data_IF_560833272287
#
_entry.id   IF_560833272287
#
_cell.length_a   1.000
_cell.length_b   1.000
_cell.length_c   1.000
_cell.angle_alpha   90.00
_cell.angle_beta   90.00
_cell.angle_gamma   90.00
#
_symmetry.space_group_name_H-M   'P 1'
#
loop_
_entity.id
_entity.type
_entity.pdbx_description
1 polymer ?
#
# COMPACT_ATOMS: atom_id res chain seq x y z
N UNK A 1 -22.58 -5.17 23.95
CA UNK A 1 -21.56 -5.17 22.97
C UNK A 1 -21.91 -3.71 21.95
N UNK A 2 -20.64 -2.84 21.61
CA UNK A 2 -21.04 -1.87 20.67
C UNK A 2 -21.60 -2.31 19.10
N UNK A 3 -22.54 -2.64 18.68
CA UNK A 3 -23.11 -3.15 17.35
C UNK A 3 -22.34 -1.61 16.45
N UNK A 4 -21.17 -2.01 15.62
CA UNK A 4 -20.57 -0.49 14.70
C UNK A 4 -21.34 -1.13 13.97
N UNK A 5 -21.72 -0.04 12.65
CA UNK A 5 -22.23 0.21 11.39
C UNK A 5 -21.76 1.25 10.54
N UNK A 6 -21.54 0.77 9.30
CA UNK A 6 -21.10 1.53 8.36
C UNK A 6 -22.34 2.07 7.82
N UNK A 7 -22.35 3.69 7.71
CA UNK A 7 -23.70 4.25 7.55
C UNK A 7 -23.27 5.42 6.23
N UNK A 8 -23.72 5.19 5.31
CA UNK A 8 -23.68 5.61 3.80
C UNK A 8 -24.21 7.33 3.66
N UNK A 9 -23.75 7.88 3.85
CA UNK A 9 -24.80 9.53 2.87
C UNK A 9 -24.05 9.71 1.98
N UNK A 10 -25.37 10.31 1.44
CA UNK A 10 -25.15 11.30 -0.13
C UNK A 10 -24.92 12.45 0.35
N UNK A 11 -23.06 12.39 -0.60
CA UNK A 11 -22.21 13.15 -0.89
C UNK A 11 -23.00 14.92 -1.39
N UNK A 12 -23.71 14.55 -2.58
CA UNK A 12 -24.54 15.52 -3.10
C UNK A 12 -25.23 16.37 -2.01
N UNK A 13 -26.42 16.01 -1.06
CA UNK A 13 -27.22 15.98 0.06
C UNK A 13 -27.49 15.26 1.21
N UNK A 14 -26.96 16.25 2.15
CA UNK A 14 -26.87 15.49 3.56
C UNK A 14 -27.97 15.60 4.07
N UNK A 15 -29.07 16.55 3.91
CA UNK A 15 -30.43 16.34 4.21
C UNK A 15 -31.15 14.89 4.36
N UNK A 16 -30.83 14.39 3.32
CA UNK A 16 -31.49 12.77 3.06
C UNK A 16 -31.02 11.88 4.56
N UNK A 17 -30.06 12.10 5.22
CA UNK A 17 -29.69 11.29 6.27
C UNK A 17 -28.90 10.22 5.54
N UNK A 18 -29.28 8.69 6.59
CA UNK A 18 -28.58 7.17 6.05
C UNK A 18 -29.35 6.88 5.14
N UNK A 19 -28.46 6.74 3.93
CA UNK A 19 -29.23 6.33 3.06
C UNK A 19 -29.38 4.42 3.01
N UNK A 20 -28.20 4.05 3.35
CA UNK A 20 -27.88 2.75 3.26
C UNK A 20 -27.27 2.30 4.80
N UNK A 21 -27.15 1.42 5.84
CA UNK A 21 -26.65 0.87 6.85
C UNK A 21 -25.78 -0.93 6.55
N UNK A 22 -24.63 -0.72 6.62
CA UNK A 22 -24.06 -1.94 6.40
C UNK A 22 -23.47 -2.56 8.24
N UNK A 23 -24.61 -3.47 8.91
CA UNK A 23 -24.06 -3.63 9.82
C UNK A 23 -22.48 -4.99 10.32
N UNK A 24 -21.08 -4.51 9.99
CA UNK A 24 -20.33 -5.40 10.89
C UNK A 24 -20.02 -4.89 12.29
N UNK A 25 -19.98 -6.38 12.61
CA UNK A 25 -19.94 -6.19 14.29
C UNK A 25 -18.37 -6.05 14.44
N UNK A 26 -17.52 -5.32 15.25
CA UNK A 26 -16.57 -5.09 16.05
C UNK A 26 -15.90 -4.18 14.67
N UNK A 27 -16.38 -3.73 13.42
CA UNK A 27 -14.78 -3.34 12.92
C UNK A 27 -14.16 -2.08 13.96
N UNK A 28 -12.81 -1.89 13.05
CA UNK A 28 -11.97 -1.27 13.64
C UNK A 28 -11.07 0.00 12.81
N UNK A 29 -10.99 -0.74 11.32
CA UNK A 29 -10.71 -0.04 10.24
C UNK A 29 -11.60 -0.27 8.95
N UNK A 30 -12.03 1.29 8.04
CA UNK A 30 -12.62 0.85 7.04
C UNK A 30 -11.92 1.72 5.44
N UNK A 31 -12.23 1.30 4.36
CA UNK A 31 -11.57 1.52 3.34
C UNK A 31 -12.59 1.94 2.37
N UNK A 32 -12.76 2.92 1.76
CA UNK A 32 -13.67 3.06 0.62
C UNK A 32 -13.19 2.86 -0.96
N UNK A 33 -13.50 2.24 -1.64
CA UNK A 33 -12.65 1.76 -2.78
C UNK A 33 -12.37 3.41 -3.73
N UNK A 34 -11.53 3.37 -4.30
CA UNK A 34 -11.10 4.69 -5.44
C UNK A 34 -11.77 5.34 -6.23
N UNK A 35 -12.18 4.38 -7.60
CA UNK A 35 -12.45 4.50 -8.55
C UNK A 35 -13.32 3.76 -9.69
N UNK A 36 -14.40 3.14 -9.66
CA UNK A 36 -15.30 4.06 -8.78
C UNK A 36 -15.80 3.60 -7.31
N UNK A 37 -16.21 4.38 -6.62
CA UNK A 37 -16.50 4.02 -4.89
C UNK A 37 -17.70 3.03 -4.63
N UNK A 38 -17.19 1.50 -5.36
CA UNK A 38 -18.51 1.31 -6.01
C UNK A 38 -18.25 -0.19 -4.67
N UNK A 39 -17.15 -0.38 -3.64
CA UNK A 39 -16.97 -1.24 -2.96
C UNK A 39 -16.10 -0.43 -1.36
N UNK A 40 -16.19 -1.53 -0.03
CA UNK A 40 -16.08 -0.78 1.02
C UNK A 40 -15.28 -2.03 1.80
N UNK A 41 -14.35 -2.31 1.90
CA UNK A 41 -13.19 -2.99 2.87
C UNK A 41 -13.91 -2.61 4.21
N UNK A 42 -13.61 -3.99 4.81
CA UNK A 42 -13.75 -3.46 6.70
C UNK A 42 -12.78 -4.51 7.28
N UNK A 43 -12.54 -4.17 8.01
CA UNK A 43 -11.10 -4.95 9.01
C UNK A 43 -11.89 -4.96 10.31
N UNK A 44 -12.34 -6.32 11.29
CA UNK A 44 -12.49 -6.41 11.91
C UNK A 44 -11.10 -7.55 13.11
N UNK A 45 -10.52 -7.00 14.08
CA UNK A 45 -9.67 -7.56 14.83
C UNK A 45 -10.04 -8.93 15.22
N UNK A 46 -9.14 -9.26 16.15
CA UNK A 46 -9.51 -10.49 16.68
C UNK A 46 -10.33 -10.12 17.78
N UNK A 47 -11.15 -10.67 18.73
CA UNK A 47 -12.18 -10.85 19.36
C UNK A 47 -12.60 -12.43 20.15
N UNK A 48 -12.80 -12.56 21.69
CA UNK A 48 -13.18 -13.84 22.24
C UNK A 48 -13.33 -14.97 21.14
N UNK A 49 -12.00 -15.42 20.38
CA UNK A 49 -11.57 -16.31 19.86
C UNK A 49 -11.99 -16.66 18.15
N UNK A 50 -12.67 -15.27 17.73
CA UNK A 50 -13.19 -15.21 16.34
C UNK A 50 -11.95 -14.72 16.13
N UNK A 51 -10.75 -15.36 14.83
CA UNK A 51 -9.89 -14.67 13.64
C UNK A 51 -10.00 -12.91 13.40
N UNK A 52 -9.37 -12.24 13.11
CA UNK A 52 -9.18 -11.17 12.61
C UNK A 52 -9.79 -11.81 11.01
N UNK A 53 -10.36 -10.16 10.49
CA UNK A 53 -10.86 -10.61 9.03
C UNK A 53 -10.78 -9.45 8.37
N UNK A 54 -10.60 -9.64 7.04
CA UNK A 54 -10.73 -8.36 6.08
C UNK A 54 -12.26 -8.95 5.26
N UNK A 55 -13.03 -7.84 5.31
CA UNK A 55 -14.38 -8.21 4.84
C UNK A 55 -14.59 -7.15 3.48
N UNK A 56 -15.27 -7.39 2.30
CA UNK A 56 -15.05 -6.81 1.34
C UNK A 56 -16.87 -6.69 1.26
N UNK A 57 -17.09 -5.36 0.65
CA UNK A 57 -18.71 -5.19 0.63
C UNK A 57 -18.63 -4.68 -0.44
N UNK A 58 -20.07 -4.85 -1.17
CA UNK A 58 -20.41 -4.24 -2.69
C UNK A 58 -21.33 -2.75 -1.71
N UNK A 59 -21.25 -1.30 -2.17
CA UNK A 59 -22.02 -0.54 -2.09
C UNK A 59 -23.38 -0.25 -2.97
N UNK A 60 -24.47 -0.88 -2.70
CA UNK A 60 -25.49 -0.58 -3.29
C UNK A 60 -26.96 -0.63 -2.55
N UNK A 61 -28.27 -0.01 -2.98
CA UNK A 61 -29.09 -0.21 -2.07
C UNK A 61 -29.87 -1.47 -2.13
N UNK A 62 -28.96 -2.26 -3.23
CA UNK A 62 -29.60 -3.74 -2.91
C UNK A 62 -28.98 -5.01 -2.58
N UNK A 63 -27.50 -4.28 -2.18
CA UNK A 63 -26.39 -5.07 -1.26
C UNK A 63 -27.24 -5.84 -0.24
N UNK A 64 -27.50 -7.10 -0.20
CA UNK A 64 -27.35 -7.71 1.02
C UNK A 64 -26.04 -7.62 1.87
N UNK A 65 -26.59 -7.41 2.68
CA UNK A 65 -25.37 -7.11 3.79
C UNK A 65 -24.60 -8.81 4.21
N UNK A 66 -24.02 -8.96 2.72
CA UNK A 66 -23.23 -10.07 2.90
C UNK A 66 -21.69 -9.74 2.83
N UNK A 67 -20.99 -10.30 3.04
CA UNK A 67 -19.66 -9.92 2.32
C UNK A 67 -19.10 -10.63 1.07
N UNK A 68 -19.16 -9.84 0.04
CA UNK A 68 -18.61 -10.51 -1.58
C UNK A 68 -17.21 -11.70 -1.46
N UNK A 69 -16.28 -10.42 -0.43
CA UNK A 69 -15.02 -11.53 -0.24
C UNK A 69 -15.18 -11.60 1.37
N UNK A 70 -14.28 -12.46 1.82
CA UNK A 70 -13.72 -12.94 3.03
C UNK A 70 -12.17 -13.14 3.77
N UNK A 71 -11.68 -12.97 3.79
CA UNK A 71 -10.26 -13.29 4.36
C UNK A 71 -9.92 -13.34 5.96
N UNK A 72 -9.86 -14.40 6.43
CA UNK A 72 -9.39 -14.53 8.11
C UNK A 72 -7.91 -14.67 8.51
N UNK A 73 -7.70 -13.86 9.34
CA UNK A 73 -6.20 -14.16 9.67
C UNK A 73 -5.98 -14.23 11.07
N UNK A 74 -4.79 -14.77 11.68
CA UNK A 74 -4.59 -15.30 12.95
C UNK A 74 -3.34 -14.63 13.53
N UNK A 75 -3.38 -13.98 14.43
CA UNK A 75 -2.54 -13.14 15.23
C UNK A 75 -2.16 -11.82 14.17
N UNK A 76 -2.89 -11.31 14.06
CA UNK A 76 -3.38 -10.02 13.54
C UNK A 76 -2.93 -8.93 14.37
N UNK A 77 -1.63 -7.98 14.29
CA UNK A 77 -1.85 -6.47 15.14
C UNK A 77 -2.00 -5.27 14.17
N UNK A 78 -1.74 -5.61 13.00
CA UNK A 78 -1.90 -4.09 11.92
C UNK A 78 -2.72 -4.30 10.88
N UNK A 79 -3.15 -3.59 9.90
CA UNK A 79 -3.74 -4.42 8.90
C UNK A 79 -3.55 -2.98 8.01
N UNK A 80 -2.59 -2.89 6.94
CA UNK A 80 -3.01 -1.81 5.71
C UNK A 80 -4.07 -2.42 4.41
N UNK A 81 -4.98 -1.98 3.74
CA UNK A 81 -5.51 -1.86 3.13
C UNK A 81 -5.64 -1.11 2.33
N UNK A 82 -5.05 -1.76 0.62
CA UNK A 82 -4.89 -0.73 -0.84
C UNK A 82 -6.07 -0.71 -1.68
N UNK A 83 -6.38 -0.47 -2.15
CA UNK A 83 -7.47 -0.39 -3.20
C UNK A 83 -7.04 -0.27 -4.59
N UNK A 84 -7.20 -0.88 -6.02
CA UNK A 84 -6.80 -0.54 -6.82
C UNK A 84 -7.40 0.78 -7.78
N UNK A 85 -6.96 0.81 -8.38
CA UNK A 85 -7.67 2.08 -9.43
C UNK A 85 -8.38 1.08 -10.47
N UNK A 86 -10.40 1.16 -10.47
CA UNK A 86 -10.96 0.16 -11.32
C UNK A 86 -11.36 -0.40 -10.00
N UNK A 87 -11.65 -0.42 -8.58
CA UNK A 87 -12.10 -0.98 -7.40
C UNK A 87 -12.98 -2.31 -7.60
N UNK A 88 -11.60 -3.21 -8.33
CA UNK A 88 -11.80 -4.66 -8.99
C UNK A 88 -10.85 -5.46 -7.93
N UNK A 89 -9.86 -5.01 -6.68
CA UNK A 89 -9.05 -5.64 -6.59
C UNK A 89 -8.11 -4.86 -5.32
N UNK A 90 -8.09 -5.46 -4.13
CA UNK A 90 -7.67 -5.08 -2.77
C UNK A 90 -6.40 -5.63 -2.27
N UNK A 91 -4.80 -5.38 -2.37
CA UNK A 91 -3.67 -5.74 -1.70
C UNK A 91 -4.48 -5.43 0.02
N UNK A 92 -3.80 -6.54 0.51
CA UNK A 92 -3.91 -6.20 2.53
C UNK A 92 -2.69 -7.03 3.13
N UNK A 93 -1.87 -6.28 3.36
CA UNK A 93 -0.29 -6.23 4.05
C UNK A 93 -1.05 -6.41 5.88
N UNK A 94 -0.69 -7.67 6.32
CA UNK A 94 -1.23 -7.92 7.28
C UNK A 94 0.29 -8.46 8.05
N UNK A 95 0.43 -7.26 8.98
CA UNK A 95 1.26 -7.47 10.32
C UNK A 95 1.23 -8.20 11.13
N UNK A 96 2.00 -9.53 12.38
CA UNK A 96 1.52 -9.73 13.19
C UNK A 96 3.02 -9.56 14.25
N UNK A 97 2.69 -8.80 15.56
CA UNK A 97 3.27 -8.57 16.49
C UNK A 97 4.42 -10.12 17.05
N UNK A 98 5.36 -9.89 17.36
CA UNK A 98 6.01 -11.49 17.35
C UNK A 98 5.80 -11.82 19.21
N UNK A 99 5.21 -12.91 19.31
CA UNK A 99 5.23 -13.71 20.43
C UNK A 99 6.83 -14.00 20.57
N UNK A 100 6.40 -14.50 22.13
CA UNK A 100 7.56 -14.95 23.14
C UNK A 100 8.87 -15.51 22.71
N UNK A 101 9.10 -15.92 21.56
CA UNK A 101 10.43 -16.71 20.76
C UNK A 101 11.37 -16.04 20.04
N UNK A 102 11.00 -14.22 20.36
CA UNK A 102 12.58 -13.33 20.18
C UNK A 102 12.98 -14.05 18.43
N UNK A 103 12.33 -14.68 17.30
CA UNK A 103 12.99 -15.01 16.21
C UNK A 103 12.98 -13.66 15.63
N UNK A 104 12.83 -12.96 15.16
CA UNK A 104 12.43 -11.81 14.50
C UNK A 104 11.80 -10.62 14.83
N UNK A 105 12.66 -9.46 14.83
CA UNK A 105 13.01 -8.31 15.45
C UNK A 105 12.21 -7.39 15.01
N UNK A 106 11.48 -8.21 13.03
CA UNK A 106 10.13 -7.08 12.83
C UNK A 106 8.89 -7.62 12.62
N UNK A 107 8.82 -8.82 13.21
CA UNK A 107 7.31 -9.21 13.46
C UNK A 107 7.24 -10.06 12.01
N UNK A 108 6.05 -10.42 11.64
CA UNK A 108 5.48 -11.25 10.52
C UNK A 108 4.77 -10.50 9.64
N UNK A 109 5.20 -10.20 8.81
CA UNK A 109 4.06 -9.63 7.24
C UNK A 109 3.81 -10.71 6.26
N UNK A 110 2.67 -10.72 5.68
CA UNK A 110 1.77 -11.25 4.68
C UNK A 110 1.22 -10.38 3.88
N UNK A 111 1.04 -10.61 2.48
CA UNK A 111 0.88 -9.70 1.55
C UNK A 111 -0.11 -11.04 1.00
N UNK A 112 -1.93 -10.40 1.21
CA UNK A 112 -2.65 -10.83 0.75
C UNK A 112 -3.58 -10.01 -0.68
N UNK A 113 -4.06 -10.62 -1.53
CA UNK A 113 -4.86 -10.03 -2.51
C UNK A 113 -6.17 -10.42 -2.87
N UNK A 114 -7.23 -9.62 -2.76
CA UNK A 114 -8.47 -10.33 -2.46
C UNK A 114 -8.91 -9.37 -4.15
N UNK A 115 -10.09 -9.85 -4.45
CA UNK A 115 -10.72 -9.44 -5.45
C UNK A 115 -12.68 -9.42 -5.77
N UNK A 116 -12.82 -8.35 -5.65
CA UNK A 116 -14.24 -8.33 -5.66
C UNK A 116 -15.34 -9.15 -6.45
N UNK A 117 -14.77 -9.71 -7.42
CA UNK A 117 -15.26 -10.75 -8.16
C UNK A 117 -15.11 -12.64 -7.42
N UNK A 118 -15.02 -12.36 -6.50
CA UNK A 118 -14.64 -13.35 -5.61
C UNK A 118 -13.53 -14.33 -6.66
N UNK A 119 -12.64 -14.52 -8.07
CA UNK A 119 -11.54 -14.98 -8.62
C UNK A 119 -10.55 -15.23 -8.12
N UNK A 120 -9.60 -14.19 -6.95
CA UNK A 120 -8.68 -14.36 -6.26
C UNK A 120 -9.04 -14.08 -5.06
N UNK A 121 -8.90 -15.19 -4.05
CA UNK A 121 -8.31 -14.87 -2.57
C UNK A 121 -7.56 -15.78 -1.91
N UNK A 122 -6.14 -14.79 -2.01
CA UNK A 122 -5.09 -15.66 -1.53
C UNK A 122 -3.60 -15.02 -1.13
N UNK A 123 -2.89 -15.38 -0.73
CA UNK A 123 -1.30 -14.87 -0.37
C UNK A 123 -0.83 -14.96 -1.60
N UNK A 124 0.16 -13.54 -1.56
CA UNK A 124 1.08 -13.38 -2.65
C UNK A 124 2.25 -14.23 -3.02
N UNK A 125 2.44 -14.91 -3.54
CA UNK A 125 3.61 -15.77 -3.34
C UNK A 125 5.11 -14.92 -3.81
N UNK A 126 5.78 -14.64 -2.27
CA UNK A 126 6.68 -13.82 -2.11
C UNK A 126 8.11 -14.83 -2.47
N UNK A 127 9.04 -14.51 -3.63
CA UNK A 127 9.98 -15.18 -3.54
C UNK A 127 11.11 -15.55 -2.69
N UNK A 128 11.01 -14.58 -1.46
CA UNK A 128 12.35 -14.12 -0.63
C UNK A 128 11.61 -14.12 1.16
N UNK A 129 12.11 -14.76 1.71
CA UNK A 129 11.70 -14.71 2.99
C UNK A 129 11.97 -13.16 3.77
N UNK A 130 10.98 -12.97 4.80
CA UNK A 130 11.20 -11.54 5.48
C UNK A 130 10.24 -10.69 5.27
N UNK A 131 10.32 -9.49 5.47
CA UNK A 131 8.73 -8.52 5.31
C UNK A 131 8.82 -7.75 4.37
N UNK A 132 7.53 -7.01 4.34
CA UNK A 132 6.99 -6.60 3.17
C UNK A 132 7.03 -4.97 3.62
N UNK A 133 7.91 -4.19 3.12
CA UNK A 133 8.22 -2.95 3.49
C UNK A 133 7.35 -2.51 3.02
N UNK A 134 6.53 -2.48 1.56
CA UNK A 134 6.02 -1.56 0.67
C UNK A 134 5.38 -2.15 -0.65
N UNK A 135 3.99 -1.74 -0.44
CA UNK A 135 3.45 -1.99 -1.83
C UNK A 135 2.37 -0.91 -2.28
N UNK A 136 2.83 -0.64 -3.56
CA UNK A 136 2.00 0.21 -4.36
C UNK A 136 1.10 -0.18 -5.69
N UNK A 137 -0.30 -0.32 -5.86
CA UNK A 137 -0.38 -0.23 -7.55
C UNK A 137 0.00 0.73 -8.23
N UNK A 138 0.48 0.39 -9.42
CA UNK A 138 -0.29 0.98 -10.66
C UNK A 138 -1.13 1.76 -10.67
N UNK A 139 -0.71 3.22 -11.14
CA UNK A 139 -2.17 4.16 -11.68
C UNK A 139 -2.62 3.52 -12.71
N UNK A 140 -2.53 2.62 -13.68
CA UNK A 140 -3.58 1.38 -14.07
C UNK A 140 -4.53 0.69 -13.08
N UNK A 141 -4.10 0.33 -12.11
CA UNK A 141 -5.04 -0.39 -11.92
C UNK A 141 -4.57 -2.07 -12.14
N UNK A 142 -4.06 -2.08 -12.71
CA UNK A 142 -3.67 -3.44 -13.80
C UNK A 142 -2.33 -4.38 -12.89
N UNK A 143 -1.63 -3.70 -12.53
CA UNK A 143 0.02 -4.43 -11.81
C UNK A 143 -0.15 -3.53 -10.45
N UNK A 144 1.10 -3.89 -9.53
CA UNK A 144 1.52 -3.94 -8.26
C UNK A 144 2.79 -3.97 -7.83
N UNK A 145 3.24 -3.24 -7.82
CA UNK A 145 4.73 -3.61 -7.15
C UNK A 145 5.03 -4.01 -5.68
N UNK A 146 5.77 -4.71 -5.15
CA UNK A 146 5.72 -5.25 -3.88
C UNK A 146 7.49 -5.05 -3.28
N UNK A 147 7.74 -4.63 -2.41
CA UNK A 147 9.45 -4.50 -1.58
C UNK A 147 9.27 -5.73 -0.48
N UNK A 148 10.10 -6.65 -0.82
CA UNK A 148 9.75 -7.58 0.38
C UNK A 148 11.02 -8.04 0.37
N UNK A 149 11.48 -8.66 1.90
CA UNK A 149 12.86 -9.83 2.23
C UNK A 149 13.86 -9.06 3.02
N UNK A 150 14.45 -10.13 3.49
CA UNK A 150 15.50 -9.37 4.27
C UNK A 150 16.31 -8.10 3.25
N UNK A 151 17.06 -6.97 3.93
CA UNK A 151 17.74 -6.19 3.24
C UNK A 151 19.26 -7.16 3.14
N UNK A 152 19.68 -7.41 1.52
CA UNK A 152 18.88 -5.99 0.38
C UNK A 152 17.82 -6.68 -0.19
N UNK A 153 16.53 -5.97 0.49
CA UNK A 153 15.17 -6.63 -0.42
C UNK A 153 14.93 -6.73 -1.69
N UNK A 154 14.09 -7.56 -2.05
CA UNK A 154 13.83 -7.52 -3.70
C UNK A 154 12.28 -7.06 -3.98
N UNK A 155 12.45 -5.94 -5.10
CA UNK A 155 11.92 -5.37 -5.50
C UNK A 155 10.98 -5.93 -7.32
N UNK A 156 9.90 -6.70 -6.85
CA UNK A 156 9.35 -7.51 -7.87
C UNK A 156 8.00 -6.67 -8.19
N UNK A 157 7.13 -6.53 -9.43
CA UNK A 157 6.03 -6.37 -9.97
C UNK A 157 5.13 -7.42 -10.33
N UNK A 158 4.07 -7.64 -9.50
CA UNK A 158 2.85 -8.41 -9.86
C UNK A 158 1.97 -8.00 -10.93
N UNK A 159 0.89 -9.55 -11.81
CA UNK A 159 -0.12 -8.77 -12.40
C UNK A 159 -1.23 -8.94 -11.48
N UNK A 160 -2.53 -8.71 -11.66
CA UNK A 160 -3.83 -9.04 -11.10
C UNK A 160 -3.61 -10.57 -10.71
N UNK A 161 -2.87 -11.34 -11.22
CA UNK A 161 -3.12 -13.13 -11.08
C UNK A 161 -1.91 -13.40 -9.70
N UNK A 162 -1.56 -12.72 -9.17
CA UNK A 162 0.12 -12.57 -8.45
C UNK A 162 1.09 -13.38 -9.15
N UNK A 163 1.13 -13.30 -10.65
CA UNK A 163 2.14 -13.47 -11.21
C UNK A 163 3.19 -12.60 -11.12
N UNK A 164 4.60 -12.89 -10.77
CA UNK A 164 6.00 -11.82 -11.22
C UNK A 164 6.10 -11.43 -12.30
N UNK A 165 5.63 -10.45 -13.05
CA UNK A 165 5.96 -10.15 -14.51
C UNK A 165 7.73 -9.10 -14.27
N UNK A 166 7.85 -8.51 -13.63
CA UNK A 166 8.88 -8.13 -13.59
C UNK A 166 10.18 -7.79 -12.23
N UNK A 167 10.98 -8.33 -12.16
CA UNK A 167 12.16 -8.34 -10.75
C UNK A 167 13.36 -7.29 -11.07
N UNK A 168 13.07 -5.90 -10.22
CA UNK A 168 13.69 -4.88 -10.31
C UNK A 168 15.11 -5.10 -9.41
N UNK A 169 15.25 -6.00 -9.28
CA UNK A 169 16.26 -6.39 -8.46
C UNK A 169 16.49 -6.28 -7.06
N UNK A 170 17.34 -6.35 -6.76
CA UNK A 170 17.55 -6.42 -5.18
C UNK A 170 18.22 -4.99 -4.64
N UNK A 171 17.87 -4.48 -3.35
CA UNK A 171 18.70 -3.46 -2.77
C UNK A 171 18.43 -2.95 -0.99
N UNK A 172 18.60 -2.07 -0.79
CA UNK A 172 18.58 -1.65 0.75
C UNK A 172 16.87 -0.85 0.05
N UNK A 173 16.27 -1.31 -0.43
CA UNK A 173 14.73 -0.37 -0.48
C UNK A 173 13.63 -0.55 0.50
N UNK A 174 13.29 -0.05 0.67
CA UNK A 174 11.94 0.04 1.59
C UNK A 174 10.49 0.44 1.36
N UNK A 175 10.41 1.89 0.16
CA UNK A 175 9.16 2.56 0.04
C UNK A 175 9.73 2.45 -2.16
N UNK A 176 8.27 2.30 -2.36
CA UNK A 176 8.11 2.60 -3.61
C UNK A 176 7.35 3.92 -4.18
N UNK A 177 7.53 3.81 -5.27
CA UNK A 177 6.65 5.49 -5.82
C UNK A 177 6.97 5.46 -7.39
N UNK A 178 5.51 4.85 -7.71
CA UNK A 178 5.23 4.83 -8.89
C UNK A 178 4.87 6.34 -9.59
N UNK A 179 5.09 6.42 -10.74
CA UNK A 179 4.80 7.96 -11.14
C UNK A 179 3.56 7.75 -12.10
N UNK A 180 2.74 9.20 -11.62
CA UNK A 180 1.08 8.77 -12.15
C UNK A 180 0.85 9.35 -13.58
N UNK A 181 1.69 9.06 -14.60
CA UNK A 181 1.83 8.73 -15.69
C UNK A 181 1.76 7.15 -16.16
N UNK A 182 2.16 6.48 -14.61
CA UNK A 182 2.33 5.14 -15.19
C UNK A 182 3.93 4.95 -15.83
N UNK A 183 4.68 5.43 -16.61
CA UNK A 183 5.43 5.41 -17.28
C UNK A 183 7.10 4.74 -16.16
N UNK A 184 7.33 5.69 -15.43
CA UNK A 184 8.59 5.60 -14.06
C UNK A 184 8.25 5.15 -13.01
N UNK A 185 9.12 4.50 -12.19
CA UNK A 185 8.62 3.95 -10.95
C UNK A 185 10.03 4.05 -10.05
N UNK A 186 10.06 4.67 -8.85
CA UNK A 186 11.51 5.19 -8.06
C UNK A 186 11.25 3.87 -6.82
N UNK A 187 12.15 3.25 -6.73
CA UNK A 187 12.63 2.69 -5.30
C UNK A 187 13.76 3.21 -4.89
N UNK A 188 12.99 3.07 -3.56
CA UNK A 188 14.15 4.50 -2.44
C UNK A 188 14.35 3.22 -1.24
N UNK A 189 15.19 3.36 -0.86
CA UNK A 189 15.55 3.29 0.75
C UNK A 189 15.61 4.72 1.55
N UNK A 190 15.39 4.76 2.69
CA UNK A 190 14.48 6.18 3.07
C UNK A 190 14.64 5.80 4.64
N UNK A 191 14.58 6.20 5.61
CA UNK A 191 14.64 6.64 7.31
C UNK A 191 16.23 6.38 7.62
N UNK A 192 15.93 4.73 8.32
CA UNK A 192 17.20 4.05 8.37
C UNK A 192 18.02 3.25 7.66
N UNK A 193 17.74 2.99 6.42
CA UNK A 193 18.44 3.35 5.53
C UNK A 193 19.40 4.22 4.87
N UNK A 194 20.22 4.00 3.48
CA UNK A 194 21.37 4.80 2.59
C UNK A 194 20.74 5.82 2.68
N UNK A 195 19.58 5.81 1.59
CA UNK A 195 18.91 6.86 0.66
C UNK A 195 19.09 6.18 -0.68
N UNK A 196 19.65 5.33 -0.82
CA UNK A 196 19.83 5.10 -2.42
C UNK A 196 18.73 4.74 -2.82
N UNK A 197 18.63 5.61 -4.40
CA UNK A 197 16.95 5.05 -4.87
C UNK A 197 17.62 5.11 -6.43
N UNK A 198 16.61 4.34 -6.99
CA UNK A 198 17.19 3.52 -8.29
C UNK A 198 15.76 3.76 -9.05
N UNK A 199 16.14 4.55 -10.00
CA UNK A 199 14.65 4.90 -11.41
C UNK A 199 14.74 4.09 -12.12
N UNK A 200 13.28 3.97 -12.19
CA UNK A 200 13.02 2.85 -13.57
C UNK A 200 12.04 2.66 -14.90
N UNK A 201 11.80 3.04 -15.95
CA UNK A 201 11.27 2.92 -16.57
C UNK A 201 10.13 1.49 -17.41
N UNK A 202 9.40 1.30 -17.07
CA UNK A 202 8.62 0.52 -16.37
C UNK A 202 7.98 -0.34 -17.88
N UNK A 203 8.24 0.53 -19.18
CA UNK A 203 7.85 0.45 -20.10
C UNK A 203 8.59 -0.39 -21.31
N UNK A 204 10.07 0.50 -21.02
CA UNK A 204 11.33 -0.15 -21.40
C UNK A 204 12.09 -1.46 -20.49
N UNK A 205 11.59 -1.43 -19.44
CA UNK A 205 11.74 -2.20 -18.59
C UNK A 205 13.03 -2.52 -18.04
N UNK A 206 13.79 -1.44 -18.30
CA UNK A 206 15.31 -0.79 -17.83
C UNK A 206 15.45 0.14 -17.19
N UNK A 207 16.24 0.16 -16.06
CA UNK A 207 16.51 1.07 -15.19
C UNK A 207 17.70 2.57 -15.62
N UNK A 208 16.64 3.46 -15.32
CA UNK A 208 17.13 4.93 -16.11
C UNK A 208 18.57 5.25 -15.32
N UNK A 209 18.45 5.50 -14.24
CA UNK A 209 19.94 4.97 -13.13
C UNK A 209 19.93 5.73 -11.71
N UNK A 210 20.85 6.00 -11.15
CA UNK A 210 20.68 5.62 -9.48
C UNK A 210 21.12 6.99 -9.13
N UNK A 211 20.35 7.33 -7.94
CA UNK A 211 21.20 8.58 -7.04
C UNK A 211 20.57 7.88 -5.68
N UNK A 212 21.35 8.91 -4.82
CA UNK A 212 21.00 9.38 -3.68
C UNK A 212 20.16 10.55 -3.09
N UNK A 213 19.10 9.86 -1.81
CA UNK A 213 19.14 10.99 -1.18
C UNK A 213 18.96 10.82 0.67
N UNK A 214 19.57 11.22 1.18
CA UNK A 214 20.02 10.70 2.32
C UNK A 214 18.85 11.28 3.51
N UNK A 215 18.41 10.39 4.52
CA UNK A 215 17.31 10.90 5.65
C UNK A 215 16.48 11.44 5.27
N UNK A 216 16.04 11.30 4.01
CA UNK A 216 14.56 11.50 3.41
C UNK A 216 13.43 10.68 4.30
N UNK A 217 12.61 11.82 4.90
CA UNK A 217 11.67 10.98 5.15
C UNK A 217 10.10 11.20 4.30
N UNK A 218 9.96 12.20 3.45
CA UNK A 218 9.19 12.00 2.62
C UNK A 218 9.29 11.72 1.25
N UNK A 219 8.52 11.12 0.13
CA UNK A 219 8.72 11.24 -1.15
C UNK A 219 8.00 10.88 -1.94
N UNK A 220 7.12 12.13 -3.13
CA UNK A 220 6.26 12.13 -3.98
C UNK A 220 6.82 12.27 -5.26
N UNK A 221 6.06 12.44 -6.58
CA UNK A 221 6.09 12.75 -7.66
C UNK A 221 5.20 13.77 -7.91
N UNK A 222 5.95 14.66 -8.33
CA UNK A 222 4.73 15.69 -9.25
C UNK A 222 3.66 15.27 -10.13
N UNK A 223 2.29 15.86 -10.20
CA UNK A 223 1.71 15.26 -10.47
C UNK A 223 1.42 15.29 -12.50
N UNK A 224 2.29 16.22 -12.41
CA UNK A 224 2.44 15.71 -14.14
C UNK A 224 3.41 14.66 -14.37
N UNK A 225 3.96 13.91 -13.55
CA UNK A 225 4.79 13.07 -13.42
C UNK A 225 6.31 13.30 -14.24
N UNK A 226 6.71 14.89 -14.12
CA UNK A 226 7.98 15.26 -14.36
C UNK A 226 8.70 15.30 -13.37
N UNK A 227 8.38 15.36 -11.82
CA UNK A 227 10.09 16.17 -10.85
C UNK A 227 9.49 14.42 -9.73
N UNK A 228 10.32 14.14 -9.36
CA UNK A 228 10.51 13.35 -7.93
C UNK A 228 11.13 14.57 -7.01
N UNK A 229 10.17 14.23 -5.79
CA UNK A 229 10.60 14.93 -5.01
C UNK A 229 11.29 14.00 -3.54
N UNK A 230 12.48 14.88 -2.79
CA UNK A 230 12.00 14.14 -1.79
C UNK A 230 12.35 15.09 -0.55
N UNK A 231 11.77 14.77 0.76
CA UNK A 231 12.12 15.99 1.58
C UNK A 231 12.77 15.28 2.71
N UNK A 232 13.73 16.26 3.38
CA UNK A 232 14.29 15.62 4.96
C UNK A 232 14.10 16.30 5.96
N UNK A 233 13.66 16.10 7.11
CA UNK A 233 13.15 16.82 7.96
C UNK A 233 14.22 16.74 9.09
N UNK A 234 15.19 18.11 9.02
CA UNK A 234 15.91 17.81 10.45
C UNK A 234 15.62 18.49 11.49
N UNK A 235 15.70 17.78 12.68
CA UNK A 235 16.06 18.19 13.98
C UNK A 235 16.86 18.84 14.19
N UNK A 236 17.38 20.14 14.47
CA UNK A 236 18.78 20.82 14.97
C UNK A 236 18.00 20.99 16.39
N UNK A 237 18.41 20.42 17.61
CA UNK A 237 18.49 21.16 18.92
C UNK A 237 17.30 21.81 19.02
N UNK A 238 16.09 21.06 19.19
CA UNK A 238 14.47 21.06 19.89
C UNK A 238 14.00 22.59 18.93
N UNK A 239 14.45 23.29 17.92
CA UNK A 239 13.65 24.60 17.74
C UNK A 239 14.22 24.92 16.55
N UNK A 240 14.94 24.31 15.43
CA UNK A 240 15.04 24.25 14.33
C UNK A 240 14.48 23.40 12.93
N UNK A 241 13.46 23.43 12.13
CA UNK A 241 12.92 22.18 11.90
C UNK A 241 13.60 22.91 10.05
N UNK A 242 14.73 22.13 9.90
CA UNK A 242 14.93 22.37 8.27
C UNK A 242 14.32 21.59 7.28
N UNK A 243 13.57 21.69 6.23
CA UNK A 243 12.97 20.48 5.32
C UNK A 243 13.58 21.35 3.90
N UNK A 244 14.84 20.34 3.56
CA UNK A 244 15.50 19.87 2.33
C UNK A 244 14.79 19.46 1.58
N UNK A 245 14.47 20.54 0.11
CA UNK A 245 13.46 19.53 -0.78
C UNK A 245 14.64 19.52 -1.92
N UNK A 246 14.07 18.03 -2.37
CA UNK A 246 15.31 18.25 -3.69
C UNK A 246 14.23 17.55 -4.93
N UNK A 247 14.41 18.03 -6.13
CA UNK A 247 13.78 17.86 -7.25
C UNK A 247 14.76 16.80 -8.29
N UNK A 248 14.28 15.67 -8.53
CA UNK A 248 14.73 14.90 -9.74
C UNK A 248 13.92 14.99 -11.17
N UNK A 249 14.91 15.31 -12.12
CA UNK A 249 13.79 15.17 -13.41
C UNK A 249 13.75 13.77 -13.51
N UNK A 250 12.30 13.19 -14.20
CA UNK A 250 11.87 11.90 -14.67
C UNK A 250 13.08 11.12 -15.65
N UNK A 251 13.32 12.21 -16.51
CA UNK A 251 13.86 12.00 -17.93
C UNK A 251 15.77 12.24 -17.93
N UNK A 252 16.10 12.93 -16.44
CA UNK A 252 17.44 13.26 -16.75
C UNK A 252 18.08 13.20 -15.29
N UNK A 253 18.75 12.69 -14.81
CA UNK A 253 19.15 12.45 -13.03
C UNK A 253 20.02 14.13 -12.24
N UNK A 254 19.09 15.65 -12.50
CA UNK A 254 19.76 16.34 -12.89
C UNK A 254 19.14 17.09 -11.01
N UNK A 255 19.51 16.92 -10.28
CA UNK A 255 18.72 17.86 -8.97
C UNK A 255 19.09 19.09 -8.71
N UNK A 256 18.01 20.02 -8.50
CA UNK A 256 18.11 21.42 -8.50
C UNK A 256 17.22 21.76 -6.69
N UNK A 257 17.89 22.30 -6.18
CA UNK A 257 17.86 22.64 -5.10
C UNK A 257 17.57 24.26 -4.96
N UNK A 258 16.16 24.20 -4.30
CA UNK A 258 15.47 25.45 -4.07
C UNK A 258 15.79 26.28 -2.67
#
# INVERSE_FOLDING_TARGET
MATNEIQFFDGGDFSKGVLYRLRVQGVAAIELSKAPASHVAAFVPESKGVPASVQIFACGKDSQNQPVARRSFFRCSTVQMNWNYGSTGLLVVVQADVDKTNQSYYGESKLNYLTTDGTHEGLVPLRKEGPVHDVQWSYSGSEFAVVYGFMPAKATIFDKKCNPLLELGSGPYNTIRWNPKGKFLCLAGFGNLPGDMAFWDYIEKKQLGTTKAECSVTSEWSPDGCYFMTATTLFLLRTLLMVRVDFFLAAGLESFII
#
